data_IF_002330927695
#
_entry.id   IF_002330927695
#
_cell.length_a   1.000
_cell.length_b   1.000
_cell.length_c   1.000
_cell.angle_alpha   90.00
_cell.angle_beta   90.00
_cell.angle_gamma   90.00
#
_symmetry.space_group_name_H-M   'P 1'
#
loop_
_entity.id
_entity.type
_entity.pdbx_description
1 polymer ?
#
# COMPACT_ATOMS: atom_id res chain seq x y z
N UNK A 1 5.91 -66.63 29.12
CA UNK A 1 6.07 -65.44 28.08
C UNK A 1 4.77 -65.17 27.43
N UNK A 2 3.79 -64.43 28.17
CA UNK A 2 2.47 -64.11 28.01
C UNK A 2 1.89 -62.29 27.77
N UNK A 3 0.84 -62.69 27.20
CA UNK A 3 0.56 -61.08 26.44
C UNK A 3 -0.10 -60.03 27.80
N UNK A 4 -0.02 -58.89 26.86
CA UNK A 4 -0.65 -57.94 26.25
C UNK A 4 -1.77 -57.08 27.36
N UNK A 5 -1.59 -55.91 27.75
CA UNK A 5 -3.01 -55.15 28.31
C UNK A 5 -3.46 -55.06 30.03
N UNK A 6 -3.39 -54.13 30.38
CA UNK A 6 -3.76 -52.77 30.45
C UNK A 6 -3.02 -51.84 31.93
N UNK A 7 -3.07 -50.85 31.80
CA UNK A 7 -3.47 -49.37 32.62
C UNK A 7 -3.88 -48.54 32.47
N UNK A 8 -5.00 -47.62 31.43
CA UNK A 8 -5.15 -46.77 31.76
C UNK A 8 -5.73 -46.00 33.08
N UNK A 9 -5.23 -45.49 34.05
CA UNK A 9 -6.01 -44.78 34.74
C UNK A 9 -5.10 -43.25 35.16
N UNK A 10 -6.11 -42.05 35.02
CA UNK A 10 -4.94 -40.64 34.74
C UNK A 10 -4.67 -40.86 36.25
N UNK A 11 -3.76 -40.18 36.54
CA UNK A 11 -3.30 -38.89 37.35
C UNK A 11 -3.15 -37.63 36.80
N UNK A 12 -4.00 -36.44 37.05
CA UNK A 12 -3.73 -35.14 36.69
C UNK A 12 -2.11 -34.97 37.70
N UNK A 13 -1.31 -34.33 36.82
CA UNK A 13 -0.25 -33.76 37.37
C UNK A 13 0.06 -32.37 36.31
N UNK A 14 -0.52 -31.35 36.02
CA UNK A 14 0.08 -29.95 35.68
C UNK A 14 1.31 -29.54 35.17
N UNK A 15 1.66 -30.16 33.93
CA UNK A 15 2.89 -29.78 34.18
C UNK A 15 3.05 -28.60 33.22
N UNK A 16 3.44 -27.77 33.53
CA UNK A 16 3.44 -26.02 33.29
C UNK A 16 4.58 -25.82 32.39
N UNK A 17 4.27 -26.39 30.89
CA UNK A 17 4.66 -26.35 29.61
C UNK A 17 4.31 -25.02 29.71
N UNK A 18 5.19 -24.15 29.91
CA UNK A 18 5.78 -22.24 30.01
C UNK A 18 6.56 -22.58 28.94
N UNK A 19 6.18 -23.18 27.69
CA UNK A 19 6.67 -22.63 26.79
C UNK A 19 6.63 -21.20 26.12
N UNK A 20 8.56 -20.60 26.97
CA UNK A 20 8.67 -19.61 26.85
C UNK A 20 8.52 -19.03 25.15
N UNK A 21 7.59 -18.79 25.07
CA UNK A 21 7.29 -17.87 23.34
C UNK A 21 8.82 -17.00 23.27
N UNK A 22 9.44 -17.33 22.37
CA UNK A 22 11.00 -16.62 22.38
C UNK A 22 10.07 -15.64 21.38
N UNK A 23 10.30 -14.49 21.82
CA UNK A 23 9.69 -13.61 21.12
C UNK A 23 10.41 -13.02 20.11
N UNK A 24 10.34 -13.25 18.72
CA UNK A 24 11.16 -13.01 17.61
C UNK A 24 11.45 -11.90 17.57
N UNK A 25 12.30 -11.22 17.85
CA UNK A 25 12.52 -9.92 17.76
C UNK A 25 13.21 -9.44 16.68
N UNK A 26 12.67 -8.89 15.69
CA UNK A 26 12.81 -8.65 14.01
C UNK A 26 13.66 -7.03 14.24
N UNK A 27 14.79 -7.11 14.01
CA UNK A 27 15.54 -5.65 14.05
C UNK A 27 14.23 -4.08 13.45
N UNK A 28 13.92 -3.15 13.84
CA UNK A 28 12.91 -1.87 13.47
C UNK A 28 13.52 -1.09 12.69
N UNK A 29 14.78 -1.26 12.53
CA UNK A 29 15.76 -0.92 11.18
C UNK A 29 15.90 -1.31 10.04
N UNK A 30 15.71 -2.60 10.32
CA UNK A 30 15.55 -4.03 8.91
C UNK A 30 14.24 -4.72 8.58
N UNK A 31 13.10 -4.57 9.08
CA UNK A 31 12.02 -4.61 9.27
C UNK A 31 10.87 -4.12 9.11
N UNK A 32 9.94 -3.90 8.52
CA UNK A 32 8.47 -3.37 9.17
C UNK A 32 7.52 -4.20 8.80
N UNK A 33 6.71 -3.71 8.49
CA UNK A 33 4.99 -4.10 8.66
C UNK A 33 4.26 -4.44 7.10
N UNK A 34 3.99 -5.12 6.74
CA UNK A 34 3.44 -5.21 5.02
C UNK A 34 2.12 -6.00 5.22
N UNK A 35 1.51 -5.63 4.07
CA UNK A 35 0.65 -6.40 3.97
C UNK A 35 1.05 -7.19 1.98
N UNK A 36 0.48 -8.62 1.88
CA UNK A 36 0.66 -8.96 0.62
C UNK A 36 -0.99 -8.69 -0.08
N UNK A 37 -0.34 -8.48 -1.16
CA UNK A 37 -1.67 -7.80 -2.46
C UNK A 37 -1.36 -8.73 -3.84
N UNK A 38 -2.56 -9.15 -4.38
CA UNK A 38 -2.13 -9.82 -5.85
C UNK A 38 -2.44 -8.43 -6.98
N UNK A 39 -1.39 -8.58 -7.64
CA UNK A 39 -1.41 -7.89 -8.88
C UNK A 39 -1.01 -8.16 -10.24
N UNK A 40 -1.61 -7.89 -11.41
CA UNK A 40 -1.06 -8.17 -12.57
C UNK A 40 -0.44 -7.49 -13.30
N UNK A 41 0.77 -7.93 -14.33
CA UNK A 41 1.36 -6.81 -14.89
C UNK A 41 0.86 -5.82 -15.29
N UNK A 42 -0.52 -6.44 -16.30
CA UNK A 42 -1.38 -5.56 -16.92
C UNK A 42 -1.60 -4.19 -16.48
N UNK A 43 -2.22 -4.60 -14.77
CA UNK A 43 -2.60 -3.27 -13.85
C UNK A 43 -1.18 -2.56 -13.60
N UNK A 44 0.21 -2.54 -13.68
CA UNK A 44 0.68 -2.04 -13.53
C UNK A 44 1.58 -1.25 -14.12
N UNK A 45 1.24 -2.09 -15.72
CA UNK A 45 1.34 -0.91 -17.08
C UNK A 45 0.11 0.08 -17.28
N UNK A 46 -1.15 -0.35 -16.60
CA UNK A 46 -2.07 0.67 -17.08
C UNK A 46 -1.86 1.98 -16.12
N UNK A 47 -0.96 1.29 -14.47
CA UNK A 47 -0.71 2.55 -13.59
C UNK A 47 0.18 3.57 -13.86
N UNK A 48 1.27 2.57 -14.78
CA UNK A 48 2.47 3.45 -15.36
C UNK A 48 1.73 5.01 -16.54
N UNK A 49 0.38 4.04 -17.23
CA UNK A 49 0.37 4.73 -18.44
C UNK A 49 -0.66 6.02 -17.78
N UNK A 50 -0.91 5.71 -16.45
CA UNK A 50 -1.68 6.86 -16.14
C UNK A 50 -1.23 7.72 -15.83
N UNK A 51 0.10 7.43 -14.86
CA UNK A 51 1.44 8.34 -14.43
C UNK A 51 1.62 8.77 -16.06
N UNK A 52 1.72 8.24 -16.77
CA UNK A 52 2.61 9.27 -18.14
C UNK A 52 1.06 9.72 -18.77
N UNK A 53 0.34 9.88 -18.35
CA UNK A 53 -1.16 10.82 -18.88
C UNK A 53 -1.14 12.08 -18.15
N UNK A 54 -1.08 11.69 -16.77
CA UNK A 54 -1.23 12.74 -15.56
C UNK A 54 0.26 13.76 -15.82
N UNK A 55 1.31 13.47 -15.79
CA UNK A 55 2.79 13.75 -16.63
C UNK A 55 2.30 14.56 -17.60
N UNK A 56 1.79 14.23 -18.80
CA UNK A 56 1.96 14.69 -19.87
C UNK A 56 1.32 16.18 -20.01
N UNK A 57 0.09 15.84 -19.34
CA UNK A 57 -1.06 17.28 -19.14
C UNK A 57 -0.12 18.33 -18.81
N UNK A 58 -0.54 19.43 -18.85
CA UNK A 58 0.16 20.18 -19.13
C UNK A 58 0.02 20.57 -16.74
N UNK A 59 1.11 19.94 -16.28
CA UNK A 59 1.75 20.47 -15.01
C UNK A 59 1.55 21.18 -14.38
N UNK A 60 0.73 21.77 -13.10
CA UNK A 60 0.69 23.32 -12.30
C UNK A 60 -0.11 23.62 -11.50
N UNK A 61 -0.16 23.74 -10.02
CA UNK A 61 -1.50 23.80 -9.70
C UNK A 61 -1.11 25.67 -10.05
N UNK A 62 0.01 26.25 -10.65
CA UNK A 62 -0.07 27.24 -11.22
C UNK A 62 -1.00 27.50 -12.72
N UNK A 63 -1.53 26.27 -13.10
CA UNK A 63 -2.48 26.64 -14.52
C UNK A 63 -3.80 26.58 -13.80
N UNK A 64 -4.11 25.49 -12.35
CA UNK A 64 -5.14 25.78 -11.66
C UNK A 64 -5.96 26.80 -11.37
N UNK A 65 -7.38 26.87 -11.23
CA UNK A 65 -7.96 28.03 -10.91
C UNK A 65 -7.43 28.17 -9.03
N UNK A 66 -7.53 29.42 -8.23
CA UNK A 66 -7.67 29.25 -6.96
C UNK A 66 -8.36 28.40 -6.23
N UNK A 67 -10.01 28.52 -6.68
CA UNK A 67 -10.64 27.65 -6.24
C UNK A 67 -10.37 26.24 -6.37
N UNK A 68 -9.99 25.51 -7.57
CA UNK A 68 -9.76 24.07 -7.35
C UNK A 68 -8.69 23.66 -6.80
N UNK A 69 -7.75 24.93 -6.56
CA UNK A 69 -6.18 24.27 -5.44
C UNK A 69 -6.95 24.17 -4.08
N UNK A 70 -8.08 25.08 -3.59
CA UNK A 70 -8.51 25.03 -1.99
C UNK A 70 -9.48 24.06 -1.75
N UNK A 71 -10.26 23.21 -2.94
CA UNK A 71 -11.12 22.23 -2.95
C UNK A 71 -10.58 20.86 -2.34
N UNK A 72 -9.38 20.54 -2.90
CA UNK A 72 -7.85 19.89 -3.68
C UNK A 72 -7.77 19.84 -1.95
N UNK A 73 -7.14 20.86 -1.63
CA UNK A 73 -6.64 21.14 -0.27
C UNK A 73 -7.70 20.44 1.01
N UNK A 74 -9.02 20.96 0.66
CA UNK A 74 -10.03 20.43 1.54
C UNK A 74 -10.30 18.80 2.22
N UNK A 75 -9.92 18.21 0.67
CA UNK A 75 -9.76 16.85 0.35
C UNK A 75 -8.64 16.30 1.34
N UNK A 76 -7.39 17.01 0.25
CA UNK A 76 -6.55 16.43 1.48
C UNK A 76 -6.44 16.00 2.79
N UNK A 77 -6.92 17.42 3.65
CA UNK A 77 -7.08 17.67 4.84
C UNK A 77 -8.18 16.60 5.36
N UNK A 78 -9.14 16.47 4.91
CA UNK A 78 -10.15 15.37 4.73
C UNK A 78 -9.63 13.97 5.49
N UNK A 79 -9.02 13.72 3.99
CA UNK A 79 -8.09 12.22 4.05
C UNK A 79 -7.19 11.88 4.72
N UNK A 80 -6.22 13.04 5.57
CA UNK A 80 -4.27 12.73 5.84
C UNK A 80 -4.87 13.69 7.51
N UNK A 81 -5.51 14.72 7.49
CA UNK A 81 -5.26 15.56 8.19
C UNK A 81 -3.77 16.75 8.27
N UNK A 82 -3.30 16.58 7.23
CA UNK A 82 -2.06 17.31 6.71
C UNK A 82 -2.27 17.89 5.84
N UNK A 83 -1.21 19.09 5.63
CA UNK A 83 -1.15 20.49 4.60
C UNK A 83 -0.69 19.11 2.91
N UNK A 84 -1.57 19.64 2.24
CA UNK A 84 -1.58 19.14 1.03
C UNK A 84 0.11 19.35 0.43
N UNK A 85 0.46 18.18 -0.17
CA UNK A 85 1.73 18.34 -0.98
C UNK A 85 1.22 18.70 -2.77
N UNK A 86 2.58 19.05 -3.10
CA UNK A 86 2.47 19.47 -4.63
C UNK A 86 1.87 17.86 -5.70
N UNK A 87 1.68 18.10 -6.92
CA UNK A 87 1.06 16.95 -7.40
C UNK A 87 1.76 15.94 -7.99
N UNK A 88 2.89 16.30 -7.99
CA UNK A 88 4.44 16.00 -8.95
C UNK A 88 4.51 15.36 -7.28
N UNK A 89 4.50 15.29 -6.29
CA UNK A 89 4.77 14.46 -5.10
C UNK A 89 3.68 13.22 -4.84
N UNK A 90 2.45 13.19 -4.86
CA UNK A 90 1.83 12.20 -5.30
C UNK A 90 2.41 11.46 -6.12
N UNK A 91 2.18 11.67 -7.40
CA UNK A 91 2.82 11.02 -8.22
C UNK A 91 3.78 10.46 -8.20
N UNK A 92 5.13 11.03 -7.90
CA UNK A 92 6.20 10.19 -7.83
C UNK A 92 6.40 9.16 -6.28
N UNK A 93 5.20 9.19 -5.65
CA UNK A 93 5.42 8.55 -4.53
C UNK A 93 4.47 7.04 -5.12
N UNK A 94 3.87 7.80 -5.87
CA UNK A 94 2.43 6.17 -6.71
C UNK A 94 4.01 5.20 -7.68
N UNK A 95 4.63 6.64 -8.95
CA UNK A 95 5.63 5.71 -9.47
C UNK A 95 6.75 5.28 -8.54
N UNK A 96 7.27 5.22 -7.11
CA UNK A 96 7.79 4.67 -6.78
C UNK A 96 7.37 3.23 -5.73
N UNK A 97 6.00 3.58 -5.55
CA UNK A 97 5.22 1.63 -5.07
C UNK A 97 5.57 1.28 -6.15
N UNK A 98 5.03 1.46 -7.77
CA UNK A 98 4.94 0.45 -8.73
C UNK A 98 6.12 0.55 -9.42
N UNK A 99 7.46 0.97 -9.34
CA UNK A 99 8.39 0.54 -9.49
C UNK A 99 9.08 -0.76 -9.00
N UNK A 100 8.83 -0.70 -7.46
CA UNK A 100 8.85 -1.13 -6.21
C UNK A 100 8.18 -2.81 -6.40
N UNK A 101 6.92 -2.92 -7.05
CA UNK A 101 5.91 -4.00 -7.38
C UNK A 101 6.62 -4.40 -8.81
N UNK A 102 6.75 -3.46 -9.92
CA UNK A 102 7.11 -4.32 -11.16
C UNK A 102 8.72 -5.38 -11.21
N UNK A 103 9.75 -5.07 -10.03
CA UNK A 103 10.90 -5.66 -9.40
C UNK A 103 10.49 -6.60 -8.76
N UNK A 104 9.31 -6.71 -7.70
CA UNK A 104 8.69 -8.11 -7.14
C UNK A 104 8.00 -8.98 -8.19
N UNK A 105 7.62 -8.83 -9.35
CA UNK A 105 6.65 -9.51 -10.38
C UNK A 105 7.84 -10.64 -11.11
N UNK A 106 7.53 -11.89 -10.49
CA UNK A 106 8.42 -13.08 -11.58
C UNK A 106 7.44 -13.41 -12.38
N UNK A 107 6.12 -13.13 -12.19
CA UNK A 107 5.29 -13.52 -13.49
C UNK A 107 4.01 -12.66 -13.97
N UNK A 108 3.56 -13.01 -14.63
CA UNK A 108 2.00 -11.83 -15.53
C UNK A 108 1.44 -11.69 -14.16
N UNK A 109 1.04 -12.27 -13.15
CA UNK A 109 0.19 -12.25 -11.96
C UNK A 109 1.06 -12.72 -10.81
N UNK A 110 1.53 -11.72 -9.71
CA UNK A 110 2.48 -12.42 -8.60
C UNK A 110 1.38 -11.31 -7.53
N UNK A 111 2.13 -12.15 -6.12
CA UNK A 111 1.66 -11.25 -4.93
C UNK A 111 2.99 -10.14 -4.44
N UNK A 112 2.49 -8.93 -4.62
CA UNK A 112 3.71 -7.80 -4.02
C UNK A 112 3.72 -7.41 -2.34
N UNK A 113 4.30 -7.31 -1.94
CA UNK A 113 4.06 -6.19 -0.70
C UNK A 113 3.79 -4.57 -0.60
N UNK A 114 2.93 -4.41 0.07
CA UNK A 114 2.64 -3.10 0.40
C UNK A 114 2.98 -2.38 1.99
N UNK A 115 3.31 -1.44 2.40
CA UNK A 115 3.05 -0.72 3.86
C UNK A 115 1.97 -0.55 4.02
N UNK A 116 2.01 0.22 5.70
CA UNK A 116 0.74 0.38 6.33
C UNK A 116 1.00 1.96 5.68
N UNK A 117 -0.37 2.74 4.85
CA UNK A 117 -0.48 3.83 4.52
C UNK A 117 0.07 4.03 3.31
N UNK A 118 -0.39 2.31 1.93
CA UNK A 118 0.18 2.58 1.32
C UNK A 118 -1.43 2.92 0.34
N UNK A 119 -2.60 2.70 0.91
CA UNK A 119 -4.18 3.29 0.63
C UNK A 119 -4.33 4.53 0.47
N UNK A 120 -3.67 5.57 1.50
CA UNK A 120 -3.95 6.38 1.83
C UNK A 120 -3.17 7.49 0.71
N UNK A 121 -1.94 7.05 0.26
CA UNK A 121 -1.54 7.41 -1.28
C UNK A 121 -2.33 7.35 -2.11
N UNK A 122 -2.77 6.09 -2.38
CA UNK A 122 -3.51 5.51 -3.67
C UNK A 122 -4.67 6.45 -3.39
N UNK A 123 -5.25 6.48 -2.13
CA UNK A 123 -6.41 7.65 -2.48
C UNK A 123 -6.60 9.27 -2.61
N UNK A 124 -5.14 9.85 -2.36
CA UNK A 124 -4.66 11.54 -2.60
C UNK A 124 -4.30 11.17 -3.98
N UNK A 125 -3.62 10.26 -4.73
CA UNK A 125 -3.53 10.45 -6.10
C UNK A 125 -4.28 9.94 -6.91
N UNK A 126 -5.20 9.34 -6.85
CA UNK A 126 -6.99 9.32 -7.20
C UNK A 126 -7.59 10.56 -7.48
N UNK A 127 -7.53 10.92 -6.38
CA UNK A 127 -8.33 12.21 -5.76
C UNK A 127 -8.06 13.40 -6.33
N UNK A 128 -6.50 13.49 -6.60
CA UNK A 128 -5.88 14.68 -7.58
C UNK A 128 -6.18 14.26 -9.23
N UNK A 129 -6.12 13.06 -9.46
CA UNK A 129 -6.33 13.00 -10.72
C UNK A 129 -8.02 13.14 -11.14
N UNK A 130 -9.08 12.28 -9.87
CA UNK A 130 -10.04 13.03 -10.28
C UNK A 130 -10.51 14.63 -10.34
N UNK A 131 -10.24 15.37 -9.41
CA UNK A 131 -10.16 16.80 -9.44
C UNK A 131 -9.54 17.64 -10.33
N UNK A 132 -8.51 16.87 -11.39
CA UNK A 132 -7.67 17.60 -12.41
C UNK A 132 -9.10 17.16 -13.46
N UNK A 133 -9.39 16.17 -13.75
CA UNK A 133 -10.19 15.65 -15.13
C UNK A 133 -11.75 16.39 -14.87
N UNK A 134 -12.33 16.73 -13.15
CA UNK A 134 -13.91 17.55 -13.22
C UNK A 134 -12.89 19.25 -13.41
N UNK A 135 -11.98 19.75 -13.57
CA UNK A 135 -11.39 20.93 -13.61
C UNK A 135 -11.87 21.48 -15.00
N UNK A 136 -13.00 22.12 -15.52
CA UNK A 136 -12.74 22.68 -16.83
C UNK A 136 -11.91 23.56 -17.57
N UNK A 137 -10.46 24.01 -16.75
CA UNK A 137 -9.72 24.57 -17.63
C UNK A 137 -8.37 23.94 -17.38
N UNK A 138 -8.04 22.41 -17.16
CA UNK A 138 -7.24 21.51 -17.16
C UNK A 138 -7.68 20.60 -18.53
N UNK A 139 -6.09 20.19 -18.97
CA UNK A 139 -5.80 19.62 -20.01
C UNK A 139 -6.19 18.07 -19.93
N UNK A 140 -6.38 17.62 -18.63
CA UNK A 140 -6.16 16.30 -18.13
C UNK A 140 -7.97 15.56 -18.28
N UNK A 141 -8.25 14.91 -18.66
CA UNK A 141 -9.03 13.52 -19.24
C UNK A 141 -9.35 12.68 -18.24
N UNK A 142 -10.50 11.91 -17.96
CA UNK A 142 -9.94 10.77 -16.95
C UNK A 142 -9.62 9.69 -17.80
N UNK A 143 -8.87 9.47 -17.48
CA UNK A 143 -8.22 7.94 -18.48
C UNK A 143 -8.99 6.63 -17.85
N UNK A 144 -9.28 5.73 -18.98
CA UNK A 144 -9.83 4.23 -18.42
C UNK A 144 -8.84 3.75 -17.12
N UNK A 145 -7.63 3.25 -17.57
CA UNK A 145 -6.95 3.38 -16.47
C UNK A 145 -6.67 3.57 -15.06
N UNK A 146 -7.52 5.03 -14.68
CA UNK A 146 -8.11 5.36 -13.45
C UNK A 146 -8.75 4.46 -12.68
N UNK A 147 -9.26 3.87 -13.45
CA UNK A 147 -10.67 2.47 -13.22
C UNK A 147 -9.77 1.18 -12.49
N UNK A 148 -8.28 0.86 -13.17
CA UNK A 148 -7.21 -0.04 -12.60
C UNK A 148 -7.15 0.71 -11.29
N UNK A 149 -6.51 1.69 -10.99
CA UNK A 149 -6.30 2.33 -10.04
C UNK A 149 -7.05 2.22 -8.55
N UNK A 150 -8.24 3.00 -8.66
CA UNK A 150 -9.75 2.38 -7.65
C UNK A 150 -9.78 0.66 -7.65
N UNK A 151 -9.45 0.02 -8.54
CA UNK A 151 -9.37 -1.85 -8.55
C UNK A 151 -8.17 -2.16 -7.30
N UNK A 152 -7.48 -1.41 -7.62
CA UNK A 152 -6.31 -1.91 -6.45
C UNK A 152 -6.17 -1.22 -5.39
N UNK A 153 -6.84 -0.06 -5.30
CA UNK A 153 -6.95 0.69 -3.96
C UNK A 153 -7.94 -0.25 -3.52
N UNK A 154 -9.39 -0.69 -3.91
CA UNK A 154 -9.99 -1.16 -3.27
C UNK A 154 -9.38 -3.02 -2.24
N UNK A 155 -8.42 -3.16 -3.43
CA UNK A 155 -7.85 -4.83 -3.15
C UNK A 155 -6.88 -4.56 -1.61
N UNK A 156 -6.18 -2.89 -2.01
CA UNK A 156 -5.68 -2.58 -0.55
C UNK A 156 -6.33 -2.75 0.49
N UNK A 157 -7.35 -1.95 0.57
CA UNK A 157 -8.35 -1.56 1.91
C UNK A 157 -8.62 -3.02 2.30
N UNK A 158 -9.44 -3.57 1.48
CA UNK A 158 -9.76 -5.25 1.80
C UNK A 158 -8.41 -5.98 2.53
N UNK A 159 -7.30 -5.94 2.44
CA UNK A 159 -6.12 -6.40 2.65
C UNK A 159 -6.25 -6.41 4.26
N UNK A 160 -6.01 -4.51 4.41
CA UNK A 160 -5.74 -3.58 5.50
C UNK A 160 -6.67 -3.78 6.99
N UNK A 161 -7.84 -4.27 6.53
CA UNK A 161 -9.00 -4.52 7.28
C UNK A 161 -8.94 -5.56 8.32
N UNK A 162 -7.88 -6.99 7.83
CA UNK A 162 -7.79 -7.64 8.42
C UNK A 162 -6.34 -8.17 8.98
N UNK A 163 -6.49 -7.59 9.89
CA UNK A 163 -4.96 -7.83 11.03
C UNK A 163 -4.39 -9.32 10.85
N UNK A 164 -5.03 -10.11 10.34
CA UNK A 164 -4.42 -11.61 10.33
C UNK A 164 -3.32 -11.83 8.82
N UNK A 165 -3.47 -10.49 8.32
CA UNK A 165 -2.89 -10.45 6.57
C UNK A 165 -1.16 -9.60 7.02
N UNK A 166 -1.42 -9.26 8.17
CA UNK A 166 0.02 -8.09 8.47
C UNK A 166 1.21 -9.15 8.26
N UNK A 167 1.92 -9.23 8.29
CA UNK A 167 3.18 -9.42 8.42
C UNK A 167 4.51 -8.50 8.26
N UNK A 168 5.60 -9.14 9.37
CA UNK A 168 6.97 -8.81 9.31
C UNK A 168 7.92 -8.92 8.05
N UNK A 169 8.06 -7.68 6.92
CA UNK A 169 8.93 -7.75 5.80
C UNK A 169 10.11 -7.44 6.12
N UNK A 170 11.35 -7.48 5.09
CA UNK A 170 12.10 -6.53 4.92
C UNK A 170 11.87 -5.61 4.46
N UNK A 171 12.63 -4.56 4.96
CA UNK A 171 11.93 -3.11 4.61
C UNK A 171 12.23 -2.91 2.72
N UNK A 172 13.73 -3.47 2.31
CA UNK A 172 13.73 -3.58 1.01
C UNK A 172 12.57 -3.79 0.13
N UNK A 173 11.73 -4.46 0.80
CA UNK A 173 10.57 -5.21 -0.21
C UNK A 173 9.40 -4.10 -0.45
N UNK A 174 9.36 -3.46 0.97
CA UNK A 174 8.61 -2.28 1.64
C UNK A 174 8.27 -1.07 1.30
N UNK A 175 7.40 -0.87 0.13
CA UNK A 175 7.35 0.84 -0.36
C UNK A 175 7.37 1.95 0.44
N UNK A 176 7.95 2.82 0.28
CA UNK A 176 8.07 4.22 0.95
C UNK A 176 8.45 3.86 2.67
N UNK A 177 8.70 2.76 2.86
CA UNK A 177 9.27 2.73 4.28
C UNK A 177 10.30 2.80 5.13
N UNK A 178 11.24 3.40 4.03
CA UNK A 178 12.73 4.13 4.33
C UNK A 178 12.52 4.89 5.95
N UNK A 179 12.70 4.63 6.83
CA UNK A 179 12.50 5.87 7.83
C UNK A 179 13.60 6.76 7.70
N UNK A 180 13.12 7.90 7.33
CA UNK A 180 14.11 8.72 7.08
C UNK A 180 14.97 9.07 8.82
N UNK A 181 15.98 8.98 8.66
CA UNK A 181 16.96 9.09 10.13
C UNK A 181 17.19 9.79 10.50
N UNK A 182 16.72 10.63 11.59
CA UNK A 182 16.79 11.43 11.62
C UNK A 182 18.22 12.18 12.03
N UNK A 183 18.59 13.13 11.29
CA UNK A 183 19.85 13.76 11.49
C UNK A 183 19.91 14.77 12.20
#
# INVERSE_FOLDING_TARGET
MSWIRDIFISNSSSTNENEATTEERFPRDTYGPGYPIVVDRDELNDLNRLIEIERSAADGWENLPLTSREEFDEIVEEVTGQTPRSPEKYRNEIQDIVGLWEEQLTHSRDAVWITVGTDTRFKLYIAQCEHRAETDDDSFEEPPELDTARTILERIETVQEVDSKLVIVHRDDLPLDQTEGDD
#
